data_IF_909225087768
#
_entry.id   IF_909225087768
#
_cell.length_a   1.000
_cell.length_b   1.000
_cell.length_c   1.000
_cell.angle_alpha   90.00
_cell.angle_beta   90.00
_cell.angle_gamma   90.00
#
_symmetry.space_group_name_H-M   'P 1'
#
loop_
_entity.id
_entity.type
_entity.pdbx_description
1 polymer ?
#
# COMPACT_ATOMS: atom_id res chain seq x y z
N UNK A 1 4.84 -10.07 7.89
CA UNK A 1 5.21 -8.53 8.60
C UNK A 1 5.82 -7.79 7.97
N UNK A 2 7.11 -7.57 8.26
CA UNK A 2 8.40 -7.28 7.33
C UNK A 2 8.01 -5.92 6.07
N UNK A 3 7.16 -7.48 5.01
CA UNK A 3 7.58 -6.77 3.76
C UNK A 3 6.01 -5.47 3.78
N UNK A 4 5.02 -6.15 4.45
CA UNK A 4 4.16 -5.39 4.70
C UNK A 4 4.21 -3.52 5.09
N UNK A 5 5.22 -3.45 6.25
CA UNK A 5 5.65 -2.51 6.68
C UNK A 5 7.11 -1.70 5.90
N UNK A 6 7.75 -2.57 4.93
CA UNK A 6 8.55 -1.91 4.42
C UNK A 6 7.61 -1.43 3.33
N UNK A 7 6.32 -1.94 2.47
CA UNK A 7 5.50 -1.02 1.55
C UNK A 7 5.57 0.32 1.94
N UNK A 8 4.42 0.14 3.18
CA UNK A 8 4.10 1.39 3.58
C UNK A 8 4.87 2.17 4.09
N UNK A 9 6.29 1.89 4.96
CA UNK A 9 6.98 3.02 5.20
C UNK A 9 7.93 3.83 3.29
N UNK A 10 8.24 2.47 2.76
CA UNK A 10 8.55 3.36 1.16
C UNK A 10 8.06 4.33 0.75
N UNK A 11 6.47 3.87 0.63
CA UNK A 11 5.71 4.99 -0.21
C UNK A 11 5.50 5.97 0.75
N UNK A 12 5.14 5.73 2.24
CA UNK A 12 5.18 7.26 2.64
C UNK A 12 6.39 7.98 2.66
N UNK A 13 7.71 7.20 2.47
CA UNK A 13 8.45 8.24 2.27
C UNK A 13 9.01 8.76 1.27
N UNK A 14 8.72 7.63 0.13
CA UNK A 14 8.46 8.62 -1.63
C UNK A 14 7.47 9.83 -1.44
N UNK A 15 6.11 9.75 -0.86
CA UNK A 15 5.30 10.65 -1.07
C UNK A 15 5.66 12.20 -0.07
N UNK A 16 6.24 11.91 0.86
CA UNK A 16 7.00 12.80 2.05
C UNK A 16 8.41 13.82 1.05
N UNK A 17 9.06 12.85 0.71
CA UNK A 17 10.16 13.67 -0.14
C UNK A 17 9.65 14.16 -1.32
N UNK A 18 9.40 13.53 -2.31
CA UNK A 18 8.43 13.91 -3.80
C UNK A 18 7.63 15.24 -3.28
N UNK A 19 6.97 15.16 -2.31
CA UNK A 19 5.82 16.45 -2.02
C UNK A 19 6.84 17.31 -1.57
N UNK A 20 7.96 17.66 -0.90
CA UNK A 20 9.00 18.09 -0.43
C UNK A 20 9.77 19.21 -1.69
N UNK A 21 10.05 17.79 -2.66
CA UNK A 21 10.89 18.55 -3.85
C UNK A 21 9.82 19.23 -4.65
N UNK A 22 8.40 18.58 -4.65
CA UNK A 22 7.82 19.30 -5.58
C UNK A 22 7.28 20.78 -5.04
N UNK A 23 7.13 20.83 -4.24
CA UNK A 23 6.93 22.29 -3.10
C UNK A 23 8.08 23.25 -3.38
N UNK A 24 8.82 23.11 -3.21
CA UNK A 24 10.49 23.53 -3.32
C UNK A 24 10.34 24.16 -5.56
N UNK A 25 10.36 23.21 -6.13
CA UNK A 25 9.81 23.36 -7.53
C UNK A 25 9.05 24.69 -8.02
N UNK A 26 8.24 25.15 -6.87
CA UNK A 26 6.79 25.62 -7.06
C UNK A 26 5.69 24.94 -7.76
N UNK A 27 5.83 23.31 -7.71
CA UNK A 27 4.82 22.94 -8.24
C UNK A 27 3.29 22.28 -7.57
N UNK A 28 3.40 22.71 -6.15
CA UNK A 28 2.55 22.54 -5.09
C UNK A 28 1.13 22.26 -5.76
N UNK A 29 0.70 22.91 -6.93
CA UNK A 29 -0.83 22.68 -7.23
C UNK A 29 -0.95 21.19 -7.53
N UNK A 30 0.40 20.10 -8.42
CA UNK A 30 0.18 19.37 -8.40
C UNK A 30 0.03 17.98 -6.92
N UNK A 31 0.12 18.36 -6.59
CA UNK A 31 0.85 17.61 -4.92
C UNK A 31 -0.76 16.87 -4.86
N UNK A 32 -2.23 18.15 -4.81
CA UNK A 32 -3.67 17.34 -4.88
C UNK A 32 -3.91 15.73 -5.02
N UNK A 33 -3.54 15.79 -6.55
CA UNK A 33 -3.54 14.71 -7.51
C UNK A 33 -2.74 13.70 -7.47
N UNK A 34 -1.87 13.98 -6.12
CA UNK A 34 -0.55 12.69 -6.10
C UNK A 34 -0.89 12.00 -4.98
N UNK A 35 -1.92 12.64 -3.81
CA UNK A 35 -2.33 11.78 -2.86
C UNK A 35 -3.07 10.45 -2.87
N UNK A 36 -3.89 10.59 -3.28
CA UNK A 36 -4.82 9.54 -4.02
C UNK A 36 -4.00 8.43 -4.70
N UNK A 37 -2.57 8.77 -5.07
CA UNK A 37 -1.44 7.39 -5.28
C UNK A 37 -1.00 6.61 -4.65
N UNK A 38 -0.75 7.40 -3.18
CA UNK A 38 -0.46 7.01 -2.29
C UNK A 38 -1.37 5.26 -1.25
N UNK A 39 -1.91 5.71 -1.72
CA UNK A 39 -3.16 4.63 -0.67
C UNK A 39 -3.26 3.62 -2.23
N UNK A 40 -3.53 3.94 -3.23
CA UNK A 40 -3.16 3.33 -4.66
C UNK A 40 -2.18 2.13 -4.50
N UNK A 41 -1.03 2.86 -4.50
CA UNK A 41 0.22 2.12 -4.30
C UNK A 41 0.34 1.33 -3.65
N UNK A 42 0.16 1.33 -2.21
CA UNK A 42 0.02 0.63 -1.04
C UNK A 42 -0.72 -0.85 -1.35
N UNK A 43 -1.94 -0.30 -1.53
CA UNK A 43 -3.14 -1.11 -2.36
C UNK A 43 -2.86 -2.37 -3.19
N UNK A 44 -2.03 -2.15 -4.48
CA UNK A 44 -1.77 -2.92 -5.20
C UNK A 44 -0.34 -3.30 -4.42
N UNK A 45 0.26 -3.00 -4.01
CA UNK A 45 1.85 -3.71 -3.49
C UNK A 45 1.29 -4.95 -2.25
N UNK A 46 0.26 -4.51 -1.73
CA UNK A 46 -0.66 -5.68 -0.62
C UNK A 46 -1.51 -6.58 -1.29
N UNK A 47 -2.03 -6.30 -3.02
CA UNK A 47 -2.43 -7.77 -3.50
C UNK A 47 -1.28 -8.31 -4.14
N UNK A 48 -0.22 -7.53 -4.36
CA UNK A 48 0.47 -8.48 -4.74
C UNK A 48 1.71 -9.76 -3.88
N UNK A 49 1.40 -9.30 -2.76
CA UNK A 49 2.03 -9.86 -1.07
C UNK A 49 0.79 -10.88 -1.09
N UNK A 50 -0.97 -10.89 -1.34
CA UNK A 50 -1.65 -11.65 -0.86
C UNK A 50 -1.24 -12.77 -1.94
N UNK A 51 -1.32 -12.49 -3.31
CA UNK A 51 -0.68 -13.34 -4.04
C UNK A 51 -0.07 -14.35 -3.69
N UNK A 52 1.47 -13.48 -3.41
CA UNK A 52 2.45 -14.09 -2.67
C UNK A 52 2.02 -15.27 -1.77
N UNK A 53 1.64 -15.13 -0.55
CA UNK A 53 0.94 -16.08 0.11
C UNK A 53 -0.21 -16.93 0.14
N UNK A 54 -0.94 -16.54 -1.59
CA UNK A 54 -2.12 -17.49 -1.75
C UNK A 54 -0.99 -18.43 -2.35
N UNK A 55 -0.10 -18.42 -3.37
CA UNK A 55 0.69 -19.42 -3.23
C UNK A 55 1.59 -20.23 -2.41
N UNK A 56 2.01 -19.43 -0.92
CA UNK A 56 2.71 -20.65 0.07
C UNK A 56 1.08 -21.51 0.74
N UNK A 57 -0.04 -21.53 0.16
CA UNK A 57 -0.96 -22.26 0.56
C UNK A 57 -0.82 -23.72 0.01
N UNK A 58 -0.16 -23.96 -1.36
CA UNK A 58 -0.16 -24.82 -1.71
C UNK A 58 0.87 -25.69 -1.23
N UNK A 59 2.13 -24.89 -0.81
CA UNK A 59 3.25 -25.64 0.49
C UNK A 59 3.05 -26.70 1.12
N UNK A 60 4.16 -26.90 2.24
CA UNK A 60 4.07 -27.84 3.74
C UNK A 60 3.01 -27.02 4.79
N UNK A 61 2.42 -28.03 5.51
CA UNK A 61 2.08 -27.57 6.45
C UNK A 61 2.08 -26.31 7.34
N UNK A 62 3.32 -26.18 7.45
CA UNK A 62 4.09 -24.87 8.13
C UNK A 62 3.41 -24.00 6.97
N UNK A 63 4.03 -23.71 6.07
CA UNK A 63 4.11 -22.99 5.24
C UNK A 63 2.28 -22.24 5.23
N UNK A 64 1.72 -22.88 5.10
CA UNK A 64 -0.01 -22.92 4.92
C UNK A 64 -0.50 -22.21 6.30
N UNK A 65 0.21 -22.73 7.42
CA UNK A 65 0.08 -21.73 8.70
C UNK A 65 0.27 -20.40 8.64
N UNK A 66 1.53 -20.16 8.22
CA UNK A 66 2.28 -19.00 7.99
C UNK A 66 1.64 -17.84 7.01
N UNK A 67 1.42 -18.35 5.93
CA UNK A 67 0.86 -18.11 4.75
C UNK A 67 -1.31 -17.68 5.59
N UNK A 68 -1.74 -18.58 5.78
CA UNK A 68 -2.85 -18.22 6.44
C UNK A 68 -2.80 -16.54 7.71
N UNK A 69 -1.95 -16.51 8.47
CA UNK A 69 -1.69 -15.90 9.33
C UNK A 69 -1.57 -14.41 8.45
N UNK A 70 -0.54 -14.21 7.91
CA UNK A 70 -0.03 -13.52 6.92
C UNK A 70 -1.10 -12.65 5.90
N UNK A 71 -1.50 -13.56 5.35
CA UNK A 71 -3.10 -13.08 4.75
C UNK A 71 -4.27 -12.07 5.89
N UNK A 72 -4.00 -12.93 6.67
CA UNK A 72 -5.36 -12.46 7.69
C UNK A 72 -4.72 -11.04 8.40
N UNK A 73 -3.32 -10.60 8.52
CA UNK A 73 -2.62 -9.10 8.65
C UNK A 73 -3.70 -8.29 7.31
N UNK A 74 -2.76 -9.35 5.87
CA UNK A 74 -2.68 -8.38 4.42
C UNK A 74 -4.06 -7.63 4.13
N UNK A 75 -5.31 -8.38 4.57
CA UNK A 75 -6.32 -8.45 4.42
C UNK A 75 -7.21 -6.82 5.09
N UNK A 76 -7.14 -6.72 6.28
CA UNK A 76 -7.42 -5.03 6.42
C UNK A 76 -6.38 -3.86 5.86
N UNK A 77 -5.02 -4.37 5.44
CA UNK A 77 -4.16 -3.24 4.73
C UNK A 77 -4.67 -2.93 3.86
N UNK A 78 -5.42 -4.30 2.76
CA UNK A 78 -5.90 -3.77 1.58
C UNK A 78 -6.84 -3.36 1.65
N UNK A 79 -8.14 -3.59 2.45
CA UNK A 79 -9.22 -2.72 2.27
C UNK A 79 -8.96 -1.33 3.32
N UNK A 80 -8.64 -1.18 4.10
CA UNK A 80 -7.95 0.35 4.45
C UNK A 80 -7.41 1.12 3.51
N UNK A 81 -6.55 0.73 2.80
CA UNK A 81 -6.46 1.03 1.60
C UNK A 81 -6.88 1.29 0.22
N UNK A 82 -7.99 0.47 0.11
CA UNK A 82 -8.76 0.91 -1.05
C UNK A 82 -9.62 1.78 -0.62
N UNK A 83 -10.05 1.83 1.09
CA UNK A 83 -11.07 2.93 1.53
C UNK A 83 -10.47 4.40 1.32
N UNK A 84 -9.34 4.30 1.93
CA UNK A 84 -8.96 5.60 1.89
C UNK A 84 -8.72 6.00 0.36
N UNK A 85 -8.30 5.28 -0.43
CA UNK A 85 -8.18 5.70 -2.10
C UNK A 85 -9.46 6.16 -2.39
N UNK A 86 -10.12 5.41 -2.07
CA UNK A 86 -11.75 5.34 -2.39
C UNK A 86 -12.35 7.52 -2.16
N UNK A 87 -11.83 7.76 -0.70
CA UNK A 87 -12.41 8.53 -0.30
C UNK A 87 -11.55 9.54 -1.32
N UNK A 88 -10.10 9.30 -0.94
CA UNK A 88 -9.17 10.55 -1.83
C UNK A 88 -9.54 10.78 -3.27
N UNK A 89 -10.16 9.64 -3.84
CA UNK A 89 -10.40 10.40 -5.07
C UNK A 89 -11.93 11.09 -4.98
N UNK A 90 -12.85 10.59 -4.06
CA UNK A 90 -14.10 11.70 -4.08
C UNK A 90 -13.68 13.00 -3.69
N UNK A 91 -13.12 13.09 -2.59
CA UNK A 91 -12.63 14.75 -2.17
C UNK A 91 -11.54 15.08 -2.84
N UNK A 92 -10.56 14.93 -3.51
CA UNK A 92 -9.00 15.70 -4.24
C UNK A 92 -9.28 15.13 -5.64
N UNK A 93 -10.20 14.92 -6.51
CA UNK A 93 -10.75 14.67 -8.01
C UNK A 93 -12.11 15.05 -7.76
#
# INVERSE_FOLDING_TARGET
MIASLVLITGVVLVVVVGSVVLSLMGLSGILPSLVPLAPWLVMVGTAMLMLTELLLLFGSSEDRKTARRDLNYLLPTFFVSAALWYVAQKLLW
#
